data_IF_326512532852
#
_entry.id   IF_326512532852
#
_cell.length_a   1.000
_cell.length_b   1.000
_cell.length_c   1.000
_cell.angle_alpha   90.00
_cell.angle_beta   90.00
_cell.angle_gamma   90.00
#
_symmetry.space_group_name_H-M   'P 1'
#
loop_
_entity.id
_entity.type
_entity.pdbx_description
1 polymer ?
#
# COMPACT_ATOMS: atom_id res chain seq x y z
N UNK A 1 -58.64 -70.85 8.20
CA UNK A 1 -57.29 -69.52 8.31
C UNK A 1 -56.82 -69.94 9.82
N UNK A 2 -55.84 -70.69 10.71
CA UNK A 2 -55.77 -71.21 11.74
C UNK A 2 -55.16 -69.90 12.63
N UNK A 3 -54.98 -70.34 13.76
CA UNK A 3 -54.73 -69.01 14.92
C UNK A 3 -53.09 -68.83 14.56
N UNK A 4 -52.44 -70.38 14.22
CA UNK A 4 -50.85 -70.35 13.66
C UNK A 4 -50.58 -69.19 12.74
N UNK A 5 -51.42 -69.13 11.81
CA UNK A 5 -51.03 -68.95 10.46
C UNK A 5 -51.80 -67.46 10.55
N UNK A 6 -52.37 -67.00 11.15
CA UNK A 6 -52.31 -65.53 11.52
C UNK A 6 -51.48 -64.50 12.56
N UNK A 7 -50.83 -65.73 13.64
CA UNK A 7 -49.69 -65.17 14.31
C UNK A 7 -48.62 -65.17 13.26
N UNK A 8 -48.29 -66.02 12.44
CA UNK A 8 -46.92 -65.80 11.55
C UNK A 8 -47.17 -64.80 10.77
N UNK A 9 -48.38 -64.84 10.25
CA UNK A 9 -49.07 -63.65 9.44
C UNK A 9 -48.14 -61.97 10.17
N UNK A 10 -48.85 -62.02 10.89
CA UNK A 10 -48.39 -60.23 11.70
C UNK A 10 -47.22 -60.57 12.17
N UNK A 11 -46.45 -61.68 12.57
CA UNK A 11 -45.10 -61.60 12.43
C UNK A 11 -44.00 -61.26 11.63
N UNK A 12 -44.74 -61.48 10.55
CA UNK A 12 -43.65 -61.49 8.95
C UNK A 12 -44.01 -59.69 8.81
N UNK A 13 -45.20 -59.67 8.74
CA UNK A 13 -45.53 -57.64 8.87
C UNK A 13 -44.80 -56.63 9.19
N UNK A 14 -44.69 -57.88 11.39
CA UNK A 14 -44.12 -56.59 11.86
C UNK A 14 -42.15 -56.42 11.61
N UNK A 15 -42.11 -57.84 11.54
CA UNK A 15 -40.17 -57.74 10.56
C UNK A 15 -40.26 -57.30 9.71
N UNK A 16 -41.11 -56.85 8.56
CA UNK A 16 -40.75 -56.06 7.61
C UNK A 16 -40.99 -54.57 7.77
N UNK A 17 -41.79 -54.16 9.05
CA UNK A 17 -42.08 -52.87 9.24
C UNK A 17 -40.72 -52.08 9.99
N UNK A 18 -40.21 -53.10 10.63
CA UNK A 18 -39.08 -53.52 12.01
C UNK A 18 -37.75 -52.80 11.05
N UNK A 19 -37.41 -54.36 10.08
CA UNK A 19 -36.60 -54.15 8.89
C UNK A 19 -36.38 -52.46 8.13
N UNK A 20 -37.26 -52.24 7.68
CA UNK A 20 -37.85 -51.06 6.67
C UNK A 20 -37.66 -49.52 8.00
N UNK A 21 -37.55 -50.00 8.76
CA UNK A 21 -37.53 -48.76 9.86
C UNK A 21 -35.93 -48.76 10.11
N UNK A 22 -35.07 -49.92 10.29
CA UNK A 22 -33.62 -49.87 10.07
C UNK A 22 -33.01 -49.47 9.17
N UNK A 23 -33.40 -49.54 7.93
CA UNK A 23 -33.24 -49.45 6.58
C UNK A 23 -33.19 -47.75 6.56
N UNK A 24 -34.22 -46.83 7.00
CA UNK A 24 -34.74 -46.07 6.52
C UNK A 24 -33.52 -44.98 7.96
N UNK A 25 -33.08 -45.58 9.10
CA UNK A 25 -33.19 -44.60 10.69
C UNK A 25 -31.63 -44.84 9.95
N UNK A 26 -30.99 -45.87 9.78
CA UNK A 26 -29.80 -46.64 9.37
C UNK A 26 -29.23 -47.07 10.76
N UNK A 27 -27.75 -47.29 10.80
CA UNK A 27 -27.41 -47.94 12.10
C UNK A 27 -26.70 -46.72 12.82
N UNK A 28 -27.10 -46.82 14.49
CA UNK A 28 -26.32 -45.34 14.94
C UNK A 28 -24.81 -45.39 14.87
N UNK A 29 -24.52 -46.87 15.08
CA UNK A 29 -22.97 -46.94 15.52
C UNK A 29 -22.26 -46.52 14.37
N UNK A 30 -22.70 -46.36 12.77
CA UNK A 30 -22.18 -45.61 11.97
C UNK A 30 -22.18 -44.01 11.80
N UNK A 31 -22.58 -43.56 12.56
CA UNK A 31 -22.38 -42.17 12.69
C UNK A 31 -21.26 -41.42 12.96
N UNK A 32 -20.45 -40.32 12.44
CA UNK A 32 -19.58 -39.60 12.96
C UNK A 32 -19.35 -38.71 14.19
N UNK A 33 -20.38 -38.44 14.86
CA UNK A 33 -20.96 -38.03 16.08
C UNK A 33 -20.13 -38.60 16.71
N UNK A 34 -20.20 -38.11 18.08
CA UNK A 34 -19.61 -38.42 19.54
C UNK A 34 -21.01 -39.45 20.54
N UNK A 35 -22.12 -38.07 20.12
CA UNK A 35 -23.09 -39.50 20.76
C UNK A 35 -23.54 -40.05 20.17
N UNK A 36 -23.96 -41.06 20.54
CA UNK A 36 -24.92 -42.36 19.45
C UNK A 36 -25.93 -43.68 19.55
N UNK A 37 -26.32 -42.32 21.24
CA UNK A 37 -27.42 -43.05 21.68
C UNK A 37 -28.55 -42.44 21.13
N UNK A 38 -29.27 -41.57 20.03
CA UNK A 38 -30.23 -41.18 19.52
C UNK A 38 -30.15 -40.34 18.09
N UNK A 39 -30.50 -40.17 17.34
CA UNK A 39 -30.72 -39.57 15.98
C UNK A 39 -30.79 -38.08 16.39
N UNK A 40 -31.41 -37.91 17.48
CA UNK A 40 -31.54 -36.45 17.88
C UNK A 40 -30.59 -36.02 19.07
N UNK A 41 -30.12 -36.67 19.98
CA UNK A 41 -28.70 -36.82 20.80
C UNK A 41 -27.07 -36.18 19.29
N UNK A 42 -27.01 -37.05 18.71
CA UNK A 42 -26.44 -36.61 17.05
C UNK A 42 -26.73 -35.61 16.71
N UNK A 43 -27.82 -35.30 16.38
CA UNK A 43 -28.55 -33.96 15.86
C UNK A 43 -28.46 -32.89 16.46
N UNK A 44 -28.52 -32.83 17.55
CA UNK A 44 -28.16 -31.54 18.94
C UNK A 44 -26.70 -31.67 18.96
N UNK A 45 -26.11 -32.69 19.31
CA UNK A 45 -24.45 -32.03 18.92
C UNK A 45 -24.09 -31.54 17.67
N UNK A 46 -24.26 -32.13 16.36
CA UNK A 46 -24.02 -31.30 15.31
C UNK A 46 -24.42 -29.55 15.29
N UNK A 47 -25.73 -29.35 15.47
CA UNK A 47 -26.19 -28.23 15.86
C UNK A 47 -25.47 -27.13 16.85
N UNK A 48 -25.31 -27.69 17.84
CA UNK A 48 -24.03 -26.92 18.73
C UNK A 48 -22.55 -26.99 18.29
N UNK A 49 -22.32 -27.94 17.36
CA UNK A 49 -20.92 -27.81 16.78
C UNK A 49 -20.96 -26.62 15.91
N UNK A 50 -22.20 -26.65 15.19
CA UNK A 50 -22.45 -25.60 13.99
C UNK A 50 -22.51 -24.52 14.74
N UNK A 51 -23.36 -23.71 15.66
CA UNK A 51 -23.42 -22.71 16.62
C UNK A 51 -21.79 -22.18 17.14
N UNK A 52 -21.20 -23.20 17.59
CA UNK A 52 -19.68 -23.10 18.03
C UNK A 52 -18.72 -22.51 16.65
N UNK A 53 -18.99 -23.03 15.84
CA UNK A 53 -18.31 -22.75 14.48
C UNK A 53 -17.86 -21.56 14.21
N UNK A 54 -18.08 -20.50 15.22
CA UNK A 54 -17.72 -18.76 15.27
C UNK A 54 -16.46 -18.56 14.14
N UNK A 55 -16.20 -18.53 12.67
CA UNK A 55 -15.06 -18.69 11.77
C UNK A 55 -15.05 -16.82 11.93
N UNK A 56 -15.34 -16.22 12.30
CA UNK A 56 -15.12 -14.47 12.61
C UNK A 56 -14.96 -14.35 13.93
N UNK A 57 -13.88 -13.40 14.02
CA UNK A 57 -13.44 -12.79 15.33
C UNK A 57 -12.67 -11.95 15.24
N UNK A 58 -13.28 -10.50 15.79
CA UNK A 58 -12.58 -9.15 15.80
C UNK A 58 -11.76 -8.97 16.68
N UNK A 59 -11.97 -9.58 17.77
CA UNK A 59 -10.61 -9.28 18.78
C UNK A 59 -9.87 -10.31 19.31
N UNK A 60 -9.40 -11.08 18.62
CA UNK A 60 -8.25 -11.59 18.52
C UNK A 60 -8.04 -12.21 17.48
N UNK A 61 -6.14 -12.03 17.09
CA UNK A 61 -5.50 -12.69 15.93
C UNK A 61 -5.75 -14.08 15.84
N UNK A 62 -5.77 -15.02 15.04
CA UNK A 62 -6.09 -16.08 15.11
C UNK A 62 -5.52 -17.03 13.79
N UNK A 63 -5.23 -17.97 13.83
CA UNK A 63 -4.74 -18.83 12.70
C UNK A 63 -6.06 -19.70 12.20
N UNK A 64 -6.99 -19.88 13.10
CA UNK A 64 -8.14 -20.83 12.78
C UNK A 64 -9.75 -19.53 12.49
N UNK A 65 -9.17 -18.32 12.85
CA UNK A 65 -10.45 -17.31 12.64
C UNK A 65 -9.75 -16.53 11.41
N UNK A 66 -11.08 -15.72 10.93
CA UNK A 66 -10.96 -14.89 9.82
C UNK A 66 -11.72 -13.73 10.96
N UNK A 67 -11.10 -12.18 10.69
CA UNK A 67 -12.01 -11.19 10.88
C UNK A 67 -13.07 -11.32 10.01
N UNK A 68 -14.11 -9.64 10.52
CA UNK A 68 -15.08 -9.70 9.75
C UNK A 68 -14.71 -8.82 8.61
N UNK A 69 -15.23 -8.54 7.51
CA UNK A 69 -15.33 -7.35 6.48
C UNK A 69 -14.87 -5.80 7.01
N UNK A 70 -15.80 -5.75 8.18
CA UNK A 70 -15.83 -4.60 8.84
C UNK A 70 -14.56 -4.18 9.71
N UNK A 71 -13.86 -5.12 10.13
CA UNK A 71 -12.81 -5.08 11.20
C UNK A 71 -11.31 -4.65 9.85
N UNK A 72 -11.66 -5.84 8.85
CA UNK A 72 -10.72 -5.76 7.50
C UNK A 72 -10.71 -4.52 7.11
N UNK A 73 -11.33 -3.41 7.00
CA UNK A 73 -11.95 -2.38 6.38
C UNK A 73 -11.35 -1.14 7.23
N UNK A 74 -11.58 -1.36 8.15
CA UNK A 74 -10.71 -0.25 9.50
C UNK A 74 -9.46 -0.66 9.77
N UNK A 75 -9.05 -1.84 9.47
CA UNK A 75 -7.58 -2.40 9.80
C UNK A 75 -6.18 -2.09 9.03
N UNK A 76 -7.38 -1.62 7.02
CA UNK A 76 -6.16 -1.26 6.20
C UNK A 76 -6.97 0.41 6.15
N UNK A 77 -7.56 1.00 6.61
CA UNK A 77 -7.57 2.24 6.66
C UNK A 77 -6.56 2.85 7.88
N UNK A 78 -6.50 2.32 8.79
CA UNK A 78 -5.11 2.18 9.74
C UNK A 78 -4.04 2.07 9.26
N UNK A 79 -3.68 1.17 8.36
CA UNK A 79 -2.40 1.15 8.20
C UNK A 79 -2.01 1.89 6.91
N UNK A 80 -3.17 2.17 6.29
CA UNK A 80 -2.87 2.86 5.19
C UNK A 80 -2.67 4.35 5.43
N UNK A 81 -3.28 5.14 6.67
CA UNK A 81 -2.85 6.08 6.98
C UNK A 81 -1.55 6.43 7.78
N UNK A 82 -1.27 5.07 8.60
CA UNK A 82 0.03 5.18 9.33
C UNK A 82 1.16 5.37 8.42
N UNK A 83 1.09 4.48 6.80
CA UNK A 83 1.80 4.22 6.11
C UNK A 83 2.25 5.83 5.55
N UNK A 84 0.82 6.55 4.85
CA UNK A 84 1.07 7.72 4.72
C UNK A 84 1.67 8.52 5.75
N UNK A 85 1.52 8.73 6.76
CA UNK A 85 2.37 9.82 8.02
C UNK A 85 3.57 9.20 8.06
N UNK A 86 4.26 7.95 7.89
CA UNK A 86 5.50 7.76 8.07
C UNK A 86 6.02 8.43 7.02
N UNK A 87 5.58 8.18 5.52
CA UNK A 87 5.93 8.62 4.39
C UNK A 87 5.99 10.28 4.63
N UNK A 88 4.96 11.04 5.43
CA UNK A 88 5.07 12.46 5.51
C UNK A 88 6.30 12.80 6.49
N UNK A 89 6.24 11.98 7.59
CA UNK A 89 7.23 12.68 8.76
C UNK A 89 6.94 13.93 9.29
N UNK A 90 5.69 14.24 8.78
CA UNK A 90 5.73 15.84 9.76
C UNK A 90 5.49 16.57 8.61
N UNK A 91 5.92 16.74 7.21
CA UNK A 91 5.72 17.63 6.32
C UNK A 91 4.31 18.35 6.48
N UNK A 92 4.49 19.40 6.05
CA UNK A 92 3.23 20.38 6.54
C UNK A 92 2.18 20.28 5.02
N UNK A 93 0.93 20.55 4.86
CA UNK A 93 0.12 20.00 3.93
C UNK A 93 0.42 20.59 2.38
N UNK A 94 1.40 21.60 2.67
CA UNK A 94 2.07 22.05 1.15
C UNK A 94 3.06 21.24 0.55
N UNK A 95 3.30 20.26 1.15
CA UNK A 95 4.46 19.60 0.93
C UNK A 95 4.13 17.81 1.19
N UNK A 96 2.57 17.65 1.08
CA UNK A 96 2.09 15.97 1.47
C UNK A 96 1.93 15.25 0.42
N UNK A 97 2.32 15.97 -0.79
CA UNK A 97 2.28 15.09 -2.00
C UNK A 97 3.70 14.94 -2.86
N UNK A 98 4.02 13.71 -3.15
CA UNK A 98 5.53 13.48 -3.74
C UNK A 98 5.76 14.53 -4.68
N UNK A 99 5.09 14.65 -5.49
CA UNK A 99 4.93 15.39 -6.83
C UNK A 99 4.75 17.19 -6.67
N UNK A 100 4.58 18.04 -5.19
CA UNK A 100 4.64 18.94 -4.60
C UNK A 100 6.37 19.35 -4.27
N UNK A 101 6.60 18.26 -3.43
CA UNK A 101 8.38 18.26 -3.43
C UNK A 101 9.00 17.93 -4.41
N UNK A 102 8.90 17.18 -5.58
CA UNK A 102 9.69 17.04 -6.90
C UNK A 102 9.82 18.08 -7.73
N UNK A 103 8.65 19.00 -7.86
CA UNK A 103 8.44 20.34 -8.54
C UNK A 103 9.59 21.34 -7.75
N UNK A 104 9.32 21.49 -6.45
CA UNK A 104 10.03 22.59 -5.45
C UNK A 104 11.48 22.16 -5.93
N UNK A 105 12.12 20.56 -5.95
CA UNK A 105 13.52 20.30 -6.20
C UNK A 105 14.21 21.14 -7.70
N UNK A 106 13.03 20.65 -8.32
CA UNK A 106 13.85 21.33 -9.81
C UNK A 106 13.65 22.58 -10.04
N UNK A 107 12.55 23.42 -9.37
CA UNK A 107 12.90 24.52 -9.32
C UNK A 107 14.17 25.06 -8.80
N UNK A 108 14.47 24.44 -7.16
CA UNK A 108 15.40 25.41 -6.88
C UNK A 108 16.94 24.27 -7.54
N UNK A 109 17.03 23.61 -8.14
CA UNK A 109 18.26 23.11 -9.14
C UNK A 109 18.60 24.25 -9.75
N UNK A 110 17.61 24.57 -10.59
CA UNK A 110 17.58 25.78 -11.91
C UNK A 110 17.87 27.39 -11.05
N UNK A 111 17.52 27.85 -10.10
CA UNK A 111 17.90 28.67 -8.83
C UNK A 111 19.43 28.79 -8.58
N UNK A 112 20.13 27.48 -8.32
CA UNK A 112 21.35 27.41 -7.70
C UNK A 112 22.46 27.40 -8.93
N UNK A 113 21.75 26.90 -10.25
CA UNK A 113 22.60 27.00 -11.20
C UNK A 113 22.82 28.29 -11.79
N UNK A 114 21.30 29.20 -11.77
CA UNK A 114 21.37 30.55 -12.38
C UNK A 114 22.20 31.33 -11.41
N UNK A 115 22.30 30.89 -9.87
CA UNK A 115 22.82 32.07 -8.78
C UNK A 115 24.67 31.45 -8.99
N UNK A 116 24.84 30.22 -9.38
CA UNK A 116 26.08 30.29 -9.40
C UNK A 116 26.82 30.54 -10.55
N UNK A 117 26.01 30.53 -11.70
CA UNK A 117 26.38 31.08 -12.87
C UNK A 117 26.20 32.39 -13.07
N UNK A 118 25.69 33.16 -11.92
CA UNK A 118 25.55 34.87 -11.71
C UNK A 118 27.28 35.05 -11.30
N UNK A 119 27.45 34.47 -10.49
CA UNK A 119 28.12 34.49 -9.13
C UNK A 119 29.90 34.19 -10.52
N UNK A 120 29.90 33.34 -10.94
CA UNK A 120 30.84 32.28 -12.21
C UNK A 120 31.53 33.69 -13.01
N UNK A 121 29.84 34.64 -13.48
CA UNK A 121 30.14 35.59 -14.71
C UNK A 121 30.66 36.81 -13.72
N UNK A 122 30.97 37.13 -12.44
CA UNK A 122 31.63 38.13 -12.14
C UNK A 122 33.09 38.35 -12.07
N UNK A 123 33.94 39.57 -12.26
CA UNK A 123 35.01 39.91 -12.07
C UNK A 123 35.48 39.43 -10.54
N UNK A 124 36.63 39.08 -10.74
CA UNK A 124 37.29 38.87 -8.80
C UNK A 124 37.90 39.83 -8.98
N UNK A 125 38.76 40.35 -8.02
CA UNK A 125 39.36 41.12 -7.25
C UNK A 125 40.18 40.71 -6.74
N UNK A 126 39.98 39.86 -5.36
CA UNK A 126 41.30 39.13 -4.85
C UNK A 126 42.07 38.02 -5.36
N UNK A 127 41.91 37.75 -6.69
CA UNK A 127 42.90 37.38 -7.40
C UNK A 127 43.05 37.33 -8.75
N UNK A 128 44.22 37.01 -9.80
CA UNK A 128 44.21 36.98 -11.06
C UNK A 128 43.00 35.92 -11.89
N UNK A 129 42.21 36.42 -12.69
CA UNK A 129 41.60 35.86 -13.56
C UNK A 129 41.67 35.42 -15.41
N UNK A 130 41.47 34.44 -15.43
CA UNK A 130 41.73 34.15 -17.16
C UNK A 130 40.24 34.31 -17.93
N UNK A 131 39.95 35.64 -18.24
CA UNK A 131 38.56 36.41 -19.36
C UNK A 131 39.62 36.35 -20.52
N UNK A 132 38.70 35.27 -21.63
CA UNK A 132 38.31 35.79 -22.83
C UNK A 132 38.40 37.39 -23.59
N UNK A 133 39.06 37.44 -24.63
CA UNK A 133 39.15 38.60 -25.23
C UNK A 133 37.45 39.70 -25.54
N UNK A 134 36.30 38.63 -25.69
CA UNK A 134 34.80 39.33 -25.70
C UNK A 134 34.14 39.97 -24.19
N UNK A 135 34.85 38.66 -23.14
CA UNK A 135 34.42 38.91 -21.45
C UNK A 135 35.16 40.24 -21.09
N UNK A 136 36.50 40.74 -21.41
CA UNK A 136 37.62 41.63 -21.16
C UNK A 136 36.67 43.04 -21.77
N UNK A 137 36.51 42.84 -23.09
CA UNK A 137 35.79 44.06 -23.56
C UNK A 137 34.92 44.43 -22.80
N UNK A 138 33.69 43.18 -22.42
CA UNK A 138 32.33 43.42 -21.56
C UNK A 138 32.57 44.02 -20.32
N UNK A 139 33.47 43.60 -19.80
CA UNK A 139 33.80 44.14 -18.50
C UNK A 139 33.67 45.37 -18.08
N UNK A 140 34.98 45.97 -19.43
CA UNK A 140 35.62 46.59 -19.35
C UNK A 140 34.58 48.12 -19.78
N UNK A 141 33.52 47.59 -21.10
CA UNK A 141 32.58 48.30 -21.07
C UNK A 141 31.53 48.71 -19.83
N UNK A 142 31.29 47.83 -18.75
CA UNK A 142 30.34 47.49 -17.71
C UNK A 142 31.33 48.91 -16.77
N UNK A 143 32.23 48.67 -16.34
CA UNK A 143 32.89 49.29 -15.31
C UNK A 143 33.18 51.19 -16.42
N UNK A 144 32.93 51.05 -17.14
CA UNK A 144 33.53 52.33 -17.73
C UNK A 144 34.82 52.96 -18.33
N UNK A 145 35.93 51.71 -18.50
CA UNK A 145 36.99 52.05 -18.46
C UNK A 145 37.16 51.82 -20.34
N UNK A 146 36.37 51.94 -20.78
CA UNK A 146 36.48 51.86 -22.56
C UNK A 146 37.25 50.61 -23.08
N UNK A 147 37.29 50.30 -24.16
CA UNK A 147 37.98 49.27 -24.61
C UNK A 147 39.42 49.17 -24.66
N UNK A 148 39.64 47.42 -23.58
CA UNK A 148 41.02 47.51 -23.28
C UNK A 148 42.06 47.87 -24.34
N UNK A 149 41.92 46.74 -25.78
CA UNK A 149 42.62 46.49 -26.67
C UNK A 149 42.86 47.96 -27.19
N UNK A 150 42.56 49.19 -27.22
CA UNK A 150 42.62 50.32 -28.17
C UNK A 150 44.47 50.64 -28.09
N UNK A 151 44.68 50.43 -29.96
CA UNK A 151 45.65 51.17 -29.83
C UNK A 151 45.70 52.61 -29.90
N UNK A 152 46.32 53.13 -28.91
CA UNK A 152 46.03 54.75 -28.90
C UNK A 152 47.73 55.39 -29.38
N UNK A 153 48.40 54.36 -29.80
CA UNK A 153 49.55 55.10 -31.05
C UNK A 153 49.25 55.60 -32.34
N UNK A 154 48.86 54.13 -32.07
CA UNK A 154 47.84 54.36 -33.78
C UNK A 154 46.51 55.84 -33.99
N UNK A 155 46.27 56.34 -33.36
CA UNK A 155 44.98 57.56 -32.87
C UNK A 155 45.73 58.39 -33.24
N UNK A 156 46.68 58.60 -32.12
CA UNK A 156 47.63 59.65 -31.75
C UNK A 156 48.27 59.82 -33.08
N UNK A 157 49.10 58.82 -33.69
CA UNK A 157 49.79 59.00 -35.07
C UNK A 157 48.82 59.37 -36.04
N UNK A 158 47.65 59.00 -36.28
CA UNK A 158 46.93 59.67 -37.42
C UNK A 158 46.16 60.76 -37.17
N UNK A 159 46.28 61.13 -35.81
CA UNK A 159 45.89 62.63 -35.34
C UNK A 159 46.93 63.55 -35.80
N UNK A 160 48.40 63.23 -36.21
CA UNK A 160 49.21 64.46 -36.44
C UNK A 160 49.41 64.64 -37.86
N UNK A 161 48.93 63.48 -38.45
CA UNK A 161 48.46 63.24 -40.09
C UNK A 161 47.70 64.55 -40.79
#
# INVERSE_FOLDING_TARGET
MTLQERLSALALVLAGNDKLSFERIGNLATLNTTTKTSLVAAINEVLTAIGSATQINDTIISSTKTYSSQKIEALIDADVAAAVNSILGGASAAYDTLLEIQNLLQGQDNSLTNLLTAVANRVRFDTAQALTAAQKTQVCANIGVGEPDTDFVAIYNAALA
#
